data_IF_621968020722
#
_entry.id   IF_621968020722
#
_cell.length_a   1.000
_cell.length_b   1.000
_cell.length_c   1.000
_cell.angle_alpha   90.00
_cell.angle_beta   90.00
_cell.angle_gamma   90.00
#
_symmetry.space_group_name_H-M   'P 1'
#
loop_
_entity.id
_entity.type
_entity.pdbx_description
1 polymer ?
#
# COMPACT_ATOMS: atom_id res chain seq x y z
N UNK A 1 -72.44 24.61 -12.97
CA UNK A 1 -71.47 23.99 -11.92
C UNK A 1 -70.68 23.35 -13.26
N UNK A 2 -69.75 23.10 -13.66
CA UNK A 2 -68.25 22.38 -13.66
C UNK A 2 -67.46 22.34 -14.65
N UNK A 3 -66.18 23.30 -13.87
CA UNK A 3 -65.19 23.10 -14.70
C UNK A 3 -64.72 21.87 -14.73
N UNK A 4 -63.81 21.44 -15.91
CA UNK A 4 -62.97 20.92 -15.87
C UNK A 4 -61.83 21.60 -16.34
N UNK A 5 -60.82 21.93 -15.25
CA UNK A 5 -59.59 21.82 -15.68
C UNK A 5 -58.45 20.59 -16.02
N UNK A 6 -58.47 20.26 -17.38
CA UNK A 6 -57.22 20.13 -17.68
C UNK A 6 -56.19 19.60 -17.55
N UNK A 7 -55.01 19.19 -16.72
CA UNK A 7 -53.98 19.59 -16.41
C UNK A 7 -53.09 18.22 -17.23
N UNK A 8 -52.30 18.82 -18.80
CA UNK A 8 -51.79 18.08 -19.19
C UNK A 8 -50.38 18.08 -18.24
N UNK A 9 -50.07 16.69 -17.53
CA UNK A 9 -48.62 17.18 -17.15
C UNK A 9 -47.14 16.91 -18.58
N UNK A 10 -46.94 17.55 -19.25
CA UNK A 10 -45.52 17.28 -19.76
C UNK A 10 -44.75 16.83 -19.21
N UNK A 11 -44.44 15.10 -18.67
CA UNK A 11 -43.18 15.00 -18.85
C UNK A 11 -41.99 15.45 -19.72
N UNK A 12 -41.11 16.15 -19.43
CA UNK A 12 -39.66 16.70 -20.17
C UNK A 12 -38.89 15.26 -19.72
N UNK A 13 -38.52 14.25 -20.54
CA UNK A 13 -37.70 13.91 -20.02
C UNK A 13 -36.51 14.41 -20.80
N UNK A 14 -35.64 14.78 -19.93
CA UNK A 14 -34.51 15.46 -19.91
C UNK A 14 -33.13 14.41 -20.05
N UNK A 15 -33.21 14.14 -21.56
CA UNK A 15 -32.16 12.93 -21.69
C UNK A 15 -31.04 13.97 -21.26
N UNK A 16 -30.25 13.77 -20.53
CA UNK A 16 -29.22 14.16 -20.35
C UNK A 16 -28.21 13.43 -21.17
N UNK A 17 -27.48 14.18 -22.20
CA UNK A 17 -26.39 13.46 -22.80
C UNK A 17 -25.34 13.09 -22.15
N UNK A 18 -24.95 11.51 -22.25
CA UNK A 18 -24.30 10.39 -21.23
C UNK A 18 -22.73 10.93 -21.95
N UNK A 19 -21.96 12.22 -21.47
CA UNK A 19 -20.43 12.25 -22.02
C UNK A 19 -19.93 10.97 -21.50
N UNK A 20 -19.81 10.47 -22.76
CA UNK A 20 -18.86 9.46 -22.24
C UNK A 20 -17.12 10.08 -22.18
N UNK A 21 -16.84 9.62 -21.07
CA UNK A 21 -15.29 10.09 -20.84
C UNK A 21 -14.57 8.94 -21.81
N UNK A 22 -13.71 9.84 -22.70
CA UNK A 22 -12.94 8.96 -23.71
C UNK A 22 -11.41 8.48 -22.65
N UNK A 23 -11.38 7.39 -23.06
CA UNK A 23 -10.05 6.84 -22.20
C UNK A 23 -9.01 7.10 -23.28
N UNK A 24 -7.92 7.52 -21.80
CA UNK A 24 -6.59 7.30 -23.01
C UNK A 24 -5.84 6.42 -22.65
N UNK A 25 -5.60 5.50 -23.78
CA UNK A 25 -5.02 4.30 -24.05
C UNK A 25 -3.53 4.41 -24.50
N UNK A 26 -2.75 3.46 -23.74
CA UNK A 26 -1.16 3.52 -23.47
C UNK A 26 -0.81 2.31 -23.74
N UNK A 27 0.38 1.80 -24.74
CA UNK A 27 1.10 0.39 -24.99
C UNK A 27 1.90 0.26 -24.06
N UNK A 28 2.59 0.57 -23.83
CA UNK A 28 3.76 0.65 -22.90
C UNK A 28 3.71 1.37 -21.52
N UNK A 29 4.22 1.64 -20.60
CA UNK A 29 4.73 2.56 -19.49
C UNK A 29 6.38 2.89 -19.37
N UNK A 30 6.86 3.69 -18.92
CA UNK A 30 7.93 4.22 -18.68
C UNK A 30 7.51 5.11 -17.68
N UNK A 31 8.06 4.37 -16.20
CA UNK A 31 8.03 4.69 -14.73
C UNK A 31 9.79 5.57 -14.28
N UNK A 32 9.29 6.66 -14.39
CA UNK A 32 10.46 7.73 -14.37
C UNK A 32 11.06 8.11 -12.79
N UNK A 33 11.91 8.41 -12.06
CA UNK A 33 11.98 8.60 -10.53
C UNK A 33 13.48 9.13 -10.45
N UNK A 34 13.09 9.82 -9.27
CA UNK A 34 14.44 11.11 -9.49
C UNK A 34 15.87 10.26 -9.17
N UNK A 35 16.63 11.14 -9.91
CA UNK A 35 18.28 10.98 -10.02
C UNK A 35 18.20 10.23 -8.37
N UNK A 36 17.80 11.28 -6.81
CA UNK A 36 18.20 10.79 -5.79
C UNK A 36 17.03 10.00 -4.97
N UNK A 37 16.48 9.28 -6.44
CA UNK A 37 15.86 8.07 -5.21
C UNK A 37 16.33 6.89 -4.74
N UNK A 38 15.56 7.09 -3.33
CA UNK A 38 16.36 5.91 -1.90
C UNK A 38 16.28 4.54 -3.05
N UNK A 39 16.77 3.71 -2.35
CA UNK A 39 16.36 2.19 -2.14
C UNK A 39 15.24 1.66 -2.36
N UNK A 40 14.09 2.43 -1.36
CA UNK A 40 12.64 2.19 -1.10
C UNK A 40 11.74 2.56 -1.96
N UNK A 41 11.90 3.67 -2.86
CA UNK A 41 11.43 4.27 -4.08
C UNK A 41 11.43 3.51 -5.05
N UNK A 42 13.17 2.39 -5.18
CA UNK A 42 13.30 2.35 -6.42
C UNK A 42 12.59 0.93 -6.19
N UNK A 43 12.36 0.22 -4.87
CA UNK A 43 11.89 -0.86 -5.15
C UNK A 43 10.14 -0.87 -5.55
N UNK A 44 9.81 0.61 -5.04
CA UNK A 44 8.34 0.63 -5.70
C UNK A 44 7.90 0.85 -6.79
N UNK A 45 9.27 1.85 -7.23
CA UNK A 45 8.73 1.86 -8.87
C UNK A 45 8.82 0.40 -9.58
N UNK A 46 10.10 -0.64 -9.48
CA UNK A 46 9.67 -1.79 -9.97
C UNK A 46 8.66 -2.46 -9.38
N UNK A 47 8.00 -2.34 -8.31
CA UNK A 47 6.35 -3.27 -8.46
C UNK A 47 6.10 -2.37 -8.81
N UNK A 48 5.23 -1.38 -9.19
CA UNK A 48 4.69 -0.70 -9.92
C UNK A 48 4.99 -1.70 -11.61
N UNK A 49 5.97 -1.41 -12.23
CA UNK A 49 6.66 -2.14 -13.13
C UNK A 49 5.64 -3.50 -13.07
N UNK A 50 6.46 -4.48 -12.28
CA UNK A 50 6.11 -5.55 -12.33
C UNK A 50 4.02 -5.83 -12.36
N UNK A 51 3.61 -4.98 -11.39
CA UNK A 51 2.28 -5.24 -11.29
C UNK A 51 1.40 -4.63 -12.91
N UNK A 52 1.71 -3.65 -13.57
CA UNK A 52 1.14 -3.25 -14.81
C UNK A 52 1.57 -4.66 -15.88
N UNK A 53 2.80 -4.82 -15.76
CA UNK A 53 3.06 -5.82 -17.14
C UNK A 53 2.21 -7.28 -16.07
N UNK A 54 2.14 -7.49 -15.07
CA UNK A 54 1.42 -9.00 -14.79
C UNK A 54 0.38 -9.37 -15.42
N UNK A 55 -0.48 -8.75 -15.51
CA UNK A 55 -2.21 -8.87 -16.55
C UNK A 55 -1.65 -9.05 -18.08
N UNK A 56 -1.37 -8.36 -18.11
CA UNK A 56 -1.37 -8.14 -20.08
C UNK A 56 -0.12 -8.69 -21.05
N UNK A 57 1.18 -8.35 -19.82
CA UNK A 57 2.73 -9.03 -21.00
C UNK A 57 3.02 -7.47 -21.40
N UNK A 58 2.00 -6.61 -21.54
CA UNK A 58 2.62 -4.86 -22.15
C UNK A 58 3.67 -4.38 -21.12
N UNK A 59 4.83 -3.30 -21.98
CA UNK A 59 6.24 -3.35 -21.45
C UNK A 59 5.94 -2.33 -20.48
N UNK A 60 6.61 -2.56 -19.44
CA UNK A 60 6.60 -1.20 -18.25
C UNK A 60 8.40 -1.25 -17.64
N UNK A 61 8.86 -0.28 -17.54
CA UNK A 61 10.21 -0.16 -17.41
C UNK A 61 10.34 1.16 -16.17
N UNK A 62 11.34 0.68 -15.62
CA UNK A 62 11.70 2.18 -14.44
C UNK A 62 13.16 2.48 -15.43
N UNK A 63 13.29 3.82 -15.37
CA UNK A 63 14.39 4.85 -15.65
C UNK A 63 14.57 5.88 -14.39
N UNK A 64 15.32 6.00 -14.19
CA UNK A 64 16.27 7.30 -13.66
C UNK A 64 15.44 8.83 -14.67
N UNK A 65 15.09 10.10 -14.34
CA UNK A 65 15.10 11.48 -14.70
C UNK A 65 16.16 11.73 -15.85
N UNK A 66 17.41 11.68 -15.25
CA UNK A 66 18.96 11.58 -16.08
C UNK A 66 18.61 10.62 -17.68
N UNK A 67 17.20 9.68 -17.78
CA UNK A 67 17.60 8.83 -18.75
C UNK A 67 16.21 9.33 -19.67
N UNK A 68 15.35 10.25 -18.58
CA UNK A 68 14.34 10.85 -19.41
C UNK A 68 14.59 10.99 -21.05
N UNK A 69 13.84 10.89 -21.89
CA UNK A 69 13.52 11.46 -23.00
C UNK A 69 11.76 11.92 -23.49
N UNK A 70 11.95 12.20 -24.59
CA UNK A 70 10.34 12.67 -25.22
C UNK A 70 9.65 10.91 -25.08
N UNK A 71 8.42 11.23 -25.11
CA UNK A 71 7.45 10.07 -24.68
C UNK A 71 7.18 9.29 -26.23
N UNK A 72 7.54 8.46 -26.26
CA UNK A 72 7.24 7.55 -27.52
C UNK A 72 5.62 7.52 -27.97
N UNK A 73 5.33 7.14 -29.16
CA UNK A 73 4.09 6.90 -29.62
C UNK A 73 3.40 5.64 -28.82
N UNK A 74 2.34 6.07 -27.83
CA UNK A 74 1.42 5.47 -27.28
C UNK A 74 2.10 4.93 -25.66
N UNK A 75 3.06 5.26 -25.27
CA UNK A 75 3.79 5.84 -24.20
C UNK A 75 3.41 6.67 -22.85
N UNK A 76 3.09 5.81 -21.94
CA UNK A 76 2.83 6.74 -20.86
C UNK A 76 4.17 6.89 -20.13
N UNK A 77 4.25 8.07 -19.70
CA UNK A 77 5.15 8.64 -19.05
C UNK A 77 4.97 8.63 -17.17
N UNK A 78 5.08 7.79 -16.46
CA UNK A 78 4.85 8.11 -15.09
C UNK A 78 5.59 8.72 -13.96
N UNK A 79 5.97 9.98 -13.95
CA UNK A 79 6.74 10.66 -13.07
C UNK A 79 6.29 10.05 -11.10
N UNK A 80 7.17 9.18 -10.71
CA UNK A 80 7.00 8.35 -9.13
C UNK A 80 8.04 8.97 -8.70
N UNK A 81 7.99 9.29 -7.16
CA UNK A 81 9.12 9.73 -6.61
C UNK A 81 8.34 10.41 -5.03
N UNK A 82 8.97 11.17 -4.58
CA UNK A 82 9.08 12.35 -3.54
C UNK A 82 10.04 13.66 -4.22
N UNK A 83 9.14 14.57 -4.21
CA UNK A 83 9.69 15.74 -4.68
C UNK A 83 11.10 16.02 -4.57
N UNK A 84 11.30 16.42 -3.57
CA UNK A 84 12.56 16.64 -3.46
C UNK A 84 13.98 15.67 -3.73
N UNK A 85 13.84 14.48 -3.93
CA UNK A 85 14.60 13.61 -4.39
C UNK A 85 14.29 13.50 -6.55
N UNK A 86 13.47 14.48 -7.31
CA UNK A 86 13.16 14.27 -8.12
C UNK A 86 13.46 15.93 -8.67
N UNK A 87 14.23 16.28 -9.74
CA UNK A 87 14.14 17.76 -10.44
C UNK A 87 13.19 17.69 -11.47
N UNK A 88 13.07 16.97 -12.11
CA UNK A 88 11.19 16.65 -13.00
C UNK A 88 10.09 17.01 -12.03
N UNK A 89 10.15 15.96 -11.21
CA UNK A 89 9.06 16.27 -10.05
C UNK A 89 8.70 17.51 -9.79
N UNK A 90 10.23 18.41 -9.49
CA UNK A 90 9.82 19.47 -8.59
C UNK A 90 9.15 20.61 -9.56
N UNK A 91 9.93 20.75 -10.99
CA UNK A 91 9.95 21.65 -12.27
C UNK A 91 8.31 21.25 -12.49
N UNK A 92 7.84 20.08 -12.71
CA UNK A 92 6.12 19.75 -12.90
C UNK A 92 5.61 20.74 -11.73
N UNK A 93 5.74 20.66 -10.19
CA UNK A 93 5.11 21.32 -9.42
C UNK A 93 5.27 22.98 -9.21
N UNK A 94 6.39 23.75 -10.01
CA UNK A 94 6.67 24.95 -9.99
C UNK A 94 5.84 24.96 -10.59
N UNK A 95 5.97 25.00 -12.56
CA UNK A 95 5.39 25.30 -13.44
C UNK A 95 3.91 25.09 -12.98
N UNK A 96 3.13 23.89 -13.21
CA UNK A 96 1.73 24.09 -12.83
C UNK A 96 1.33 24.51 -11.76
N UNK A 97 2.06 25.18 -10.75
CA UNK A 97 1.88 26.04 -9.53
C UNK A 97 0.80 25.02 -8.63
N UNK A 98 1.42 23.69 -8.80
CA UNK A 98 0.43 22.38 -7.67
C UNK A 98 1.60 22.95 -6.29
N UNK A 99 0.28 22.90 -5.26
CA UNK A 99 0.69 23.33 -3.91
C UNK A 99 1.66 21.71 -3.28
N UNK A 100 2.82 22.32 -2.54
CA UNK A 100 4.00 21.45 -2.27
C UNK A 100 2.67 20.14 -1.11
N UNK A 101 3.47 19.04 -1.49
CA UNK A 101 2.72 18.28 -0.29
C UNK A 101 3.32 18.66 1.04
N UNK A 102 2.77 18.68 2.21
CA UNK A 102 3.18 18.71 3.85
C UNK A 102 2.74 17.79 4.18
N UNK A 103 3.07 17.53 5.39
CA UNK A 103 2.69 16.82 6.80
C UNK A 103 1.02 17.06 7.54
N UNK A 104 0.68 18.26 7.00
CA UNK A 104 -0.74 18.98 6.96
C UNK A 104 -1.12 18.41 5.77
N UNK A 105 -1.39 18.81 4.36
CA UNK A 105 -1.45 18.71 3.76
C UNK A 105 -1.00 17.60 2.38
N UNK A 106 -1.29 16.73 2.12
CA UNK A 106 -2.26 15.98 2.27
C UNK A 106 -2.56 15.04 3.97
N UNK A 107 -1.25 15.48 4.18
CA UNK A 107 -0.99 14.55 5.31
C UNK A 107 0.49 13.59 5.54
N UNK A 108 0.95 13.20 6.49
CA UNK A 108 1.97 12.31 6.60
C UNK A 108 1.61 10.58 5.76
N UNK A 109 2.55 9.95 5.00
CA UNK A 109 2.21 9.17 3.76
C UNK A 109 1.12 9.37 3.25
N UNK A 110 0.79 10.87 3.04
CA UNK A 110 -0.15 11.41 1.78
C UNK A 110 1.05 11.42 0.47
N UNK A 111 -0.10 11.47 -0.33
CA UNK A 111 0.46 11.70 -2.12
C UNK A 111 -0.55 12.20 -3.04
N UNK A 112 0.03 12.89 -4.19
CA UNK A 112 -1.10 13.19 -5.24
C UNK A 112 -0.46 12.33 -6.59
N UNK A 113 -1.68 12.36 -6.85
CA UNK A 113 -1.45 11.60 -8.17
C UNK A 113 -3.09 12.45 -9.41
N UNK A 114 -1.94 13.16 -10.63
CA UNK A 114 -2.56 13.86 -11.50
C UNK A 114 -2.31 13.48 -12.71
N UNK A 115 -3.29 13.15 -13.38
CA UNK A 115 -3.07 13.36 -14.98
C UNK A 115 -2.89 14.48 -15.72
N UNK A 116 -1.91 14.67 -16.43
CA UNK A 116 -1.23 16.09 -16.66
C UNK A 116 -1.51 15.93 -18.42
N UNK A 117 -1.81 17.18 -18.95
CA UNK A 117 -1.72 17.44 -20.77
C UNK A 117 -2.75 16.25 -20.99
N UNK A 118 -3.64 15.59 -20.78
CA UNK A 118 -4.87 14.88 -21.42
C UNK A 118 -4.91 15.36 -22.82
N UNK A 119 -4.86 16.77 -23.38
CA UNK A 119 -5.22 16.88 -24.67
C UNK A 119 -4.00 17.19 -25.77
N UNK A 120 -2.84 16.87 -24.79
CA UNK A 120 -1.76 16.75 -26.00
C UNK A 120 -0.95 15.60 -24.84
N UNK A 121 0.27 15.99 -24.85
CA UNK A 121 1.51 14.65 -24.62
C UNK A 121 1.32 14.35 -23.26
N UNK A 122 0.13 13.14 -22.91
CA UNK A 122 -0.47 13.12 -21.31
C UNK A 122 1.06 12.31 -20.72
N UNK A 123 1.03 12.77 -19.49
CA UNK A 123 1.83 11.77 -18.56
C UNK A 123 1.03 11.93 -16.99
N UNK A 124 1.12 11.10 -16.44
CA UNK A 124 1.18 11.15 -14.94
C UNK A 124 2.31 11.17 -13.93
N UNK A 125 1.66 12.12 -13.20
CA UNK A 125 2.41 12.97 -11.75
C UNK A 125 2.26 11.89 -10.87
N UNK A 126 2.61 11.27 -10.10
CA UNK A 126 2.00 10.40 -8.64
C UNK A 126 3.66 10.80 -7.99
N UNK A 127 3.48 11.93 -6.70
CA UNK A 127 4.07 12.23 -6.23
C UNK A 127 4.07 11.81 -4.68
N UNK A 128 4.79 11.30 -3.78
CA UNK A 128 4.23 10.87 -2.39
C UNK A 128 5.30 12.07 -1.55
N UNK A 129 4.73 12.39 0.07
CA UNK A 129 5.06 12.72 1.21
C UNK A 129 6.67 12.13 1.23
N UNK A 130 6.46 11.07 1.58
CA UNK A 130 7.23 10.08 2.19
C UNK A 130 7.63 8.87 1.50
N UNK A 131 8.45 7.81 1.42
CA UNK A 131 8.12 6.75 0.99
C UNK A 131 6.67 5.59 1.34
N UNK A 132 6.18 5.75 1.77
CA UNK A 132 5.02 4.76 2.17
C UNK A 132 4.02 5.92 1.38
N UNK A 133 3.87 7.02 0.88
CA UNK A 133 3.23 7.87 0.36
C UNK A 133 3.39 7.60 -0.99
N UNK A 134 4.63 7.48 -1.86
CA UNK A 134 4.89 6.48 -2.92
C UNK A 134 4.01 5.63 -3.30
N UNK A 135 4.26 4.68 -2.44
CA UNK A 135 3.69 3.14 -2.53
C UNK A 135 2.31 2.96 -2.60
N UNK A 136 1.44 4.76 -1.44
CA UNK A 136 0.10 4.20 -1.87
C UNK A 136 -0.37 5.27 -3.15
N UNK A 137 0.46 6.12 -3.65
CA UNK A 137 0.56 6.38 -5.04
C UNK A 137 0.30 5.18 -6.18
N UNK A 138 1.10 4.00 -5.65
CA UNK A 138 1.29 2.85 -6.87
C UNK A 138 0.40 2.69 -6.58
N UNK A 139 -0.30 2.13 -5.71
CA UNK A 139 -1.26 1.50 -4.99
C UNK A 139 -2.85 2.28 -5.68
N UNK A 140 -3.05 3.61 -5.88
CA UNK A 140 -4.17 4.34 -6.63
C UNK A 140 -3.94 3.91 -8.03
N UNK A 141 -2.77 4.31 -8.55
CA UNK A 141 -2.85 4.13 -10.13
C UNK A 141 -3.14 2.23 -10.22
N UNK A 142 -3.09 1.57 -9.74
CA UNK A 142 -3.16 0.07 -9.83
C UNK A 142 -4.95 -0.04 -9.69
N UNK A 143 -5.24 1.11 -9.38
CA UNK A 143 -6.99 0.87 -8.65
C UNK A 143 -7.32 1.58 -10.09
N UNK A 144 -7.03 3.31 -11.16
CA UNK A 144 -7.31 3.85 -11.52
C UNK A 144 -6.99 2.94 -13.26
N UNK A 145 -5.78 2.39 -13.27
CA UNK A 145 -5.65 2.00 -14.53
C UNK A 145 -6.65 0.90 -15.05
N UNK A 146 -7.26 0.96 -16.54
CA UNK A 146 -7.87 -0.59 -16.30
C UNK A 146 -6.83 -1.43 -17.55
N UNK A 147 -6.38 -2.25 -17.00
CA UNK A 147 -5.38 -2.85 -18.10
C UNK A 147 -6.53 -4.11 -19.03
N UNK A 148 -6.30 -4.17 -20.35
CA UNK A 148 -6.61 -4.97 -21.34
C UNK A 148 -5.58 -5.54 -22.13
N UNK A 149 -5.54 -6.42 -23.02
CA UNK A 149 -4.10 -7.14 -23.44
C UNK A 149 -3.83 -6.41 -24.29
N UNK A 150 -3.89 -5.15 -24.64
CA UNK A 150 -3.02 -4.55 -25.54
C UNK A 150 -3.07 -2.82 -24.97
N UNK A 151 -3.65 -2.79 -24.23
CA UNK A 151 -3.63 -1.18 -23.45
C UNK A 151 -3.64 -1.17 -22.12
N UNK A 152 -2.91 0.11 -21.65
CA UNK A 152 -3.16 0.54 -20.20
C UNK A 152 -4.26 1.87 -20.51
N UNK A 153 -5.53 1.71 -19.75
CA UNK A 153 -6.72 2.72 -19.73
C UNK A 153 -7.02 3.85 -19.01
N UNK A 154 -6.18 4.92 -18.86
CA UNK A 154 -6.51 6.19 -17.60
C UNK A 154 -7.55 6.81 -18.43
N UNK A 155 -8.67 7.43 -17.72
CA UNK A 155 -9.85 8.01 -17.57
C UNK A 155 -9.80 9.95 -16.43
N UNK A 156 -9.07 10.59 -17.34
CA UNK A 156 -9.74 11.87 -17.57
C UNK A 156 -10.97 12.54 -16.41
N UNK A 157 -11.15 13.71 -15.86
CA UNK A 157 -10.07 13.71 -15.08
C UNK A 157 -9.31 12.65 -14.01
N UNK A 158 -8.19 12.89 -13.65
CA UNK A 158 -7.70 11.91 -12.91
C UNK A 158 -6.88 12.75 -12.15
N UNK A 159 -7.49 13.04 -11.25
CA UNK A 159 -6.86 14.11 -9.62
C UNK A 159 -7.01 13.31 -8.18
N UNK A 160 -5.81 12.77 -7.45
CA UNK A 160 -6.48 12.23 -6.42
C UNK A 160 -5.44 12.94 -5.30
N UNK A 161 -5.36 13.51 -4.73
CA UNK A 161 -4.84 14.56 -3.22
C UNK A 161 -5.31 13.86 -1.83
N UNK A 162 -4.28 12.72 -1.29
CA UNK A 162 -5.40 12.27 -0.18
C UNK A 162 -4.02 11.70 0.77
N UNK A 163 -4.45 11.41 1.90
CA UNK A 163 -3.58 10.83 3.20
C UNK A 163 -4.50 9.81 4.14
N UNK A 164 -3.71 8.61 4.89
CA UNK A 164 -4.71 7.71 5.54
C UNK A 164 -5.33 8.78 6.69
N UNK A 165 -6.38 8.37 7.21
CA UNK A 165 -6.74 9.18 7.97
C UNK A 165 -6.27 8.31 9.48
N UNK A 166 -5.65 7.26 9.75
CA UNK A 166 -5.10 6.90 11.05
C UNK A 166 -3.82 6.65 10.84
N UNK A 167 -3.03 6.85 11.38
CA UNK A 167 -1.21 6.07 11.97
C UNK A 167 -1.11 4.48 11.61
N UNK A 168 -1.56 4.41 11.87
CA UNK A 168 -1.48 2.60 12.18
C UNK A 168 -2.93 1.56 11.44
N UNK A 169 -2.23 1.00 10.33
CA UNK A 169 -2.99 0.17 9.61
C UNK A 169 -2.92 -0.99 9.76
N UNK A 170 -2.95 -1.60 10.64
CA UNK A 170 -2.04 -3.47 10.42
C UNK A 170 -2.75 -4.70 10.43
N UNK A 171 -2.14 -5.81 9.75
CA UNK A 171 -3.03 -6.96 9.50
C UNK A 171 -2.14 -8.04 9.78
N UNK A 172 -2.56 -9.02 10.40
CA UNK A 172 -1.84 -10.31 10.11
C UNK A 172 -2.17 -11.18 8.83
N UNK A 173 -1.02 -11.52 8.43
CA UNK A 173 -1.08 -12.56 7.29
C UNK A 173 -0.43 -13.96 6.95
N UNK A 174 -1.66 -14.28 7.61
CA UNK A 174 -1.70 -16.01 7.63
C UNK A 174 -2.88 -16.54 6.85
N UNK A 175 -2.29 -18.01 6.56
CA UNK A 175 -3.37 -18.59 5.96
C UNK A 175 -3.96 -19.63 7.21
N UNK A 176 -5.31 -19.44 7.36
CA UNK A 176 -6.12 -20.09 8.67
C UNK A 176 -6.09 -21.67 8.45
N UNK A 177 -5.80 -22.01 9.39
CA UNK A 177 -5.61 -23.86 9.69
C UNK A 177 -6.42 -24.55 9.39
N UNK A 178 -8.46 -23.59 9.19
CA UNK A 178 -9.24 -24.19 8.46
C UNK A 178 -8.88 -24.51 6.83
N UNK A 179 -8.47 -23.52 6.23
CA UNK A 179 -8.37 -23.42 4.80
C UNK A 179 -7.38 -24.44 4.58
N UNK A 180 -5.95 -24.89 5.36
CA UNK A 180 -5.38 -25.61 5.13
C UNK A 180 -6.16 -27.37 5.63
N UNK A 181 -6.59 -27.18 6.88
CA UNK A 181 -6.79 -28.61 6.98
C UNK A 181 -8.12 -29.39 6.73
N UNK A 182 -9.33 -28.21 6.77
CA UNK A 182 -10.28 -28.75 5.86
C UNK A 182 -11.17 -28.36 4.60
N UNK A 183 -10.39 -27.29 4.18
CA UNK A 183 -10.22 -26.56 2.95
C UNK A 183 -9.68 -27.07 1.99
N UNK A 184 -8.32 -27.94 2.81
CA UNK A 184 -7.22 -28.52 1.83
C UNK A 184 -6.46 -27.54 0.83
N UNK A 185 -6.38 -26.22 0.95
CA UNK A 185 -5.81 -25.48 0.41
C UNK A 185 -4.45 -25.80 0.65
N UNK A 186 -3.82 -25.69 -0.59
CA UNK A 186 -2.10 -25.41 -0.52
C UNK A 186 -1.40 -24.55 0.51
N UNK A 187 -0.27 -24.73 1.17
CA UNK A 187 0.43 -23.74 1.52
C UNK A 187 1.15 -22.52 1.21
N UNK A 188 1.26 -21.79 1.55
CA UNK A 188 1.86 -20.44 1.08
C UNK A 188 3.19 -20.84 1.03
N UNK A 189 3.50 -20.43 -0.39
CA UNK A 189 5.32 -20.19 0.07
C UNK A 189 5.79 -18.81 0.30
N UNK A 190 6.98 -18.61 0.16
CA UNK A 190 7.68 -16.83 0.89
C UNK A 190 6.77 -15.92 -0.03
N UNK A 191 7.05 -16.31 -1.65
CA UNK A 191 6.50 -15.35 -2.30
C UNK A 191 4.94 -15.19 -2.44
N UNK A 192 4.31 -16.19 -1.95
CA UNK A 192 2.52 -15.84 -1.70
C UNK A 192 2.82 -14.96 -0.68
N UNK A 193 3.33 -15.28 0.51
CA UNK A 193 3.57 -14.49 1.56
C UNK A 193 3.49 -12.58 1.11
N UNK A 194 4.77 -12.83 0.55
CA UNK A 194 5.08 -11.51 0.40
C UNK A 194 4.49 -11.09 -0.65
N UNK A 195 3.45 -11.53 -1.62
CA UNK A 195 2.76 -10.71 -2.53
C UNK A 195 1.49 -10.56 -1.41
N UNK A 196 1.08 -10.94 -0.81
CA UNK A 196 -0.09 -10.74 0.28
C UNK A 196 0.23 -10.03 1.22
N UNK A 197 1.07 -9.66 1.31
CA UNK A 197 1.65 -8.20 1.96
C UNK A 197 1.79 -6.95 1.31
N UNK A 198 2.54 -7.16 0.03
CA UNK A 198 2.22 -6.18 -0.87
C UNK A 198 0.82 -5.60 -1.40
N UNK A 199 0.14 -6.86 -2.20
CA UNK A 199 -1.26 -6.53 -1.93
C UNK A 199 -2.09 -5.59 -1.03
N UNK A 200 -1.97 -5.97 0.89
CA UNK A 200 -2.61 -4.88 1.74
C UNK A 200 -1.89 -3.85 1.87
N UNK A 201 -0.61 -3.49 1.44
CA UNK A 201 0.38 -2.26 1.49
C UNK A 201 -0.46 -1.42 0.21
N UNK A 202 -0.51 -1.62 -0.59
CA UNK A 202 -0.97 -1.20 -2.23
C UNK A 202 -2.36 -0.53 -1.58
N UNK A 203 -3.44 -1.39 -0.82
CA UNK A 203 -4.68 -1.30 -0.50
C UNK A 203 -4.31 0.00 1.10
N UNK A 204 -3.22 0.51 1.41
CA UNK A 204 -2.90 1.53 2.60
C UNK A 204 -2.42 0.88 3.50
N UNK A 205 -2.21 -0.68 4.05
CA UNK A 205 -1.84 -1.18 5.42
C UNK A 205 0.09 -0.73 5.59
N UNK A 206 0.28 -0.57 6.64
CA UNK A 206 1.52 -0.20 6.63
C UNK A 206 2.16 -0.79 8.18
N UNK A 207 1.67 -1.74 8.80
CA UNK A 207 1.81 -2.54 9.70
C UNK A 207 2.00 -4.04 10.04
N UNK A 208 2.59 -5.03 9.58
CA UNK A 208 2.47 -6.12 9.50
C UNK A 208 3.11 -7.20 10.89
N UNK A 209 2.49 -8.27 11.36
CA UNK A 209 2.79 -8.98 12.49
C UNK A 209 3.77 -10.06 11.46
N UNK A 210 5.14 -10.18 11.93
CA UNK A 210 6.08 -11.25 11.85
C UNK A 210 7.16 -11.42 13.44
N UNK A 211 7.94 -12.67 13.38
CA UNK A 211 8.95 -12.77 13.82
C UNK A 211 10.45 -11.91 12.73
N UNK A 212 11.69 -12.44 13.72
CA UNK A 212 12.72 -12.11 13.09
C UNK A 212 13.00 -12.39 11.73
N UNK A 213 13.94 -12.38 10.79
CA UNK A 213 14.10 -13.21 9.50
C UNK A 213 13.90 -12.49 8.91
N UNK A 214 13.89 -13.32 7.23
CA UNK A 214 13.81 -12.58 5.99
C UNK A 214 12.07 -11.91 5.62
N UNK A 215 11.21 -12.47 6.43
CA UNK A 215 9.87 -11.81 6.18
C UNK A 215 9.93 -10.01 7.03
N UNK A 216 10.76 -10.19 7.83
CA UNK A 216 10.90 -8.93 8.48
C UNK A 216 12.13 -7.98 8.16
N UNK A 217 13.18 -8.33 7.39
CA UNK A 217 13.78 -7.70 6.39
C UNK A 217 12.81 -7.41 5.24
N UNK A 218 11.83 -7.88 4.36
CA UNK A 218 11.43 -7.59 3.46
C UNK A 218 10.58 -6.71 3.76
N UNK A 219 9.65 -6.51 5.01
CA UNK A 219 8.82 -6.00 5.14
C UNK A 219 9.48 -4.35 5.23
N UNK A 220 10.09 -4.28 6.20
CA UNK A 220 11.44 -3.08 6.22
C UNK A 220 11.68 -2.47 5.08
N UNK A 221 12.05 -3.25 4.05
CA UNK A 221 13.10 -3.00 2.55
C UNK A 221 11.91 -2.39 1.53
N UNK A 222 10.60 -2.14 2.10
CA UNK A 222 9.57 -1.17 1.38
C UNK A 222 9.04 0.10 2.26
N UNK A 223 9.93 0.28 3.30
CA UNK A 223 9.50 1.31 4.44
C UNK A 223 8.22 0.86 5.34
N UNK A 224 7.62 -0.21 5.46
CA UNK A 224 6.76 -0.72 6.21
C UNK A 224 7.06 -0.94 7.39
N UNK A 225 6.16 -1.00 8.63
CA UNK A 225 6.42 -1.17 10.03
C UNK A 225 6.33 -2.87 10.32
N UNK A 226 7.31 -2.84 11.27
CA UNK A 226 7.15 -4.54 12.14
C UNK A 226 6.35 -4.73 13.40
N UNK A 227 4.97 -5.12 13.27
CA UNK A 227 4.41 -5.77 14.98
C UNK A 227 5.41 -7.03 15.27
N UNK A 228 5.99 -6.83 16.51
CA UNK A 228 6.51 -7.93 17.09
C UNK A 228 5.41 -8.42 18.16
N UNK A 229 6.03 -9.89 18.64
CA UNK A 229 5.24 -10.27 19.83
C UNK A 229 5.42 -10.95 21.03
N UNK A 230 5.24 -10.66 22.22
CA UNK A 230 5.63 -11.42 23.26
C UNK A 230 4.36 -12.27 23.82
N UNK A 231 4.76 -13.29 24.21
CA UNK A 231 4.06 -13.94 25.36
C UNK A 231 3.95 -13.94 26.64
N UNK A 232 2.84 -12.50 27.32
CA UNK A 232 3.20 -12.00 28.29
C UNK A 232 3.44 -13.36 29.91
N UNK A 233 2.49 -14.53 29.45
CA UNK A 233 2.70 -15.46 30.48
C UNK A 233 3.15 -17.13 30.10
N UNK A 234 2.97 -16.67 28.45
CA UNK A 234 3.05 -18.07 27.79
C UNK A 234 4.58 -18.38 28.10
N UNK A 235 4.90 -19.72 28.23
CA UNK A 235 6.00 -20.28 28.69
C UNK A 235 6.37 -21.81 29.32
N UNK A 236 7.49 -22.50 29.77
CA UNK A 236 7.53 -23.14 30.43
C UNK A 236 8.40 -22.82 31.65
N UNK A 237 8.07 -23.89 33.03
CA UNK A 237 8.57 -23.59 34.56
C UNK A 237 7.99 -24.75 35.18
N UNK A 238 8.88 -25.11 36.44
CA UNK A 238 8.51 -25.61 37.45
C UNK A 238 6.79 -26.10 37.51
N UNK A 239 6.49 -27.25 38.35
CA UNK A 239 5.05 -27.33 38.03
C UNK A 239 4.44 -25.95 38.85
N UNK A 240 4.76 -25.64 39.48
CA UNK A 240 4.07 -24.83 40.96
C UNK A 240 3.84 -23.29 39.85
N UNK A 241 4.57 -23.23 39.18
CA UNK A 241 4.32 -22.05 38.12
C UNK A 241 3.35 -22.25 37.07
N UNK A 242 3.34 -23.93 36.68
CA UNK A 242 1.90 -24.05 35.53
C UNK A 242 0.86 -23.13 35.81
N UNK A 243 -0.01 -22.36 34.64
CA UNK A 243 -1.06 -22.10 34.23
C UNK A 243 -1.85 -22.58 33.54
N UNK A 244 -3.40 -22.36 33.78
CA UNK A 244 -3.70 -23.05 32.19
C UNK A 244 -5.42 -22.05 31.90
N UNK A 245 -5.39 -21.93 30.76
CA UNK A 245 -6.61 -20.96 30.32
C UNK A 245 -7.74 -21.85 30.65
N UNK A 246 -8.85 -20.59 30.92
CA UNK A 246 -10.22 -21.63 31.04
C UNK A 246 -10.51 -22.52 30.06
N UNK A 247 -10.12 -22.42 29.04
CA UNK A 247 -10.72 -23.81 28.47
C UNK A 247 -9.71 -25.05 28.37
N UNK A 248 -8.57 -25.02 29.26
CA UNK A 248 -8.02 -26.29 29.51
C UNK A 248 -6.72 -26.11 28.42
N UNK A 249 -6.07 -25.23 27.68
CA UNK A 249 -5.06 -24.98 27.34
C UNK A 249 -3.66 -25.18 28.36
N UNK A 250 -2.82 -25.71 27.98
CA UNK A 250 -1.41 -25.67 28.54
C UNK A 250 -0.45 -24.86 28.27
N UNK A 251 0.60 -24.43 28.54
CA UNK A 251 1.89 -23.63 28.23
C UNK A 251 2.13 -22.50 28.66
N UNK A 252 1.72 -21.65 29.91
CA UNK A 252 1.49 -20.77 30.72
C UNK A 252 1.90 -20.72 32.12
N UNK A 253 2.20 -19.56 32.34
CA UNK A 253 2.80 -19.67 33.70
C UNK A 253 2.03 -18.25 34.79
N UNK A 254 1.88 -18.96 35.87
CA UNK A 254 0.96 -18.62 37.20
C UNK A 254 2.35 -17.20 37.53
N UNK A 255 1.53 -15.82 37.22
CA UNK A 255 2.13 -14.73 37.49
C UNK A 255 2.20 -13.82 38.57
N UNK A 256 1.33 -14.76 39.01
CA UNK A 256 1.33 -14.77 40.78
C UNK A 256 1.77 -15.23 41.17
N UNK A 257 2.68 -15.99 41.12
CA UNK A 257 4.08 -16.52 41.68
C UNK A 257 5.30 -15.89 41.48
N UNK A 258 6.04 -15.04 42.55
CA UNK A 258 7.05 -14.20 42.15
C UNK A 258 8.03 -14.58 41.22
N UNK A 259 8.84 -16.27 41.36
CA UNK A 259 9.76 -16.75 40.92
C UNK A 259 9.30 -16.70 39.22
N UNK A 260 8.46 -16.97 38.75
CA UNK A 260 7.63 -16.97 37.70
C UNK A 260 7.95 -15.80 36.99
N UNK A 261 7.04 -14.77 37.59
CA UNK A 261 6.99 -13.12 37.66
C UNK A 261 8.23 -12.62 36.82
N UNK A 262 9.03 -12.59 37.94
CA UNK A 262 10.96 -12.61 37.77
C UNK A 262 11.54 -13.30 36.42
N UNK A 263 11.55 -14.58 36.45
CA UNK A 263 11.74 -15.50 35.22
C UNK A 263 11.36 -14.57 33.78
N UNK A 264 9.83 -14.65 33.66
CA UNK A 264 9.26 -14.00 32.76
C UNK A 264 9.43 -12.26 32.37
N UNK A 265 10.05 -11.17 33.57
CA UNK A 265 10.41 -10.17 33.22
C UNK A 265 11.64 -10.12 32.22
N UNK A 266 13.23 -11.10 32.90
CA UNK A 266 14.01 -11.70 32.24
C UNK A 266 13.65 -11.62 31.20
N UNK A 267 13.13 -13.16 30.37
CA UNK A 267 13.05 -13.26 29.18
C UNK A 267 12.34 -12.12 28.28
N UNK A 268 11.70 -11.33 28.61
CA UNK A 268 11.15 -9.94 28.28
C UNK A 268 12.17 -9.35 27.88
N UNK A 269 13.17 -8.81 29.12
CA UNK A 269 13.86 -7.95 28.85
C UNK A 269 15.16 -8.97 27.85
N UNK A 270 15.48 -9.64 28.05
CA UNK A 270 16.48 -10.49 26.92
C UNK A 270 16.04 -11.21 25.54
N UNK A 271 14.53 -11.38 25.42
CA UNK A 271 14.43 -11.17 24.35
C UNK A 271 14.41 -10.08 23.47
N UNK A 272 14.23 -8.90 24.04
CA UNK A 272 13.72 -7.10 23.42
C UNK A 272 15.68 -6.51 23.24
N UNK A 273 16.47 -6.65 24.04
CA UNK A 273 17.78 -6.44 24.22
C UNK A 273 18.59 -6.95 22.73
N UNK A 274 18.09 -8.41 22.51
CA UNK A 274 18.62 -9.23 21.52
C UNK A 274 18.19 -8.98 20.27
N UNK A 275 16.70 -8.53 20.13
CA UNK A 275 15.77 -8.84 18.97
C UNK A 275 15.82 -7.44 17.81
N UNK A 276 15.10 -7.65 16.92
CA UNK A 276 15.42 -6.71 16.09
C UNK A 276 14.63 -5.49 16.68
N UNK A 277 14.83 -4.33 15.95
CA UNK A 277 13.75 -2.90 16.09
C UNK A 277 12.30 -3.25 15.62
N UNK A 278 11.66 -3.86 16.17
CA UNK A 278 9.92 -3.58 15.93
C UNK A 278 9.69 -2.05 15.78
N UNK A 279 8.57 -2.05 15.32
CA UNK A 279 8.05 -0.68 15.25
C UNK A 279 6.54 -0.69 16.64
N UNK A 280 6.08 -2.11 16.20
CA UNK A 280 5.18 -2.19 17.59
C UNK A 280 5.65 -3.79 18.22
N UNK A 281 5.31 -3.88 19.71
CA UNK A 281 5.22 -4.64 20.28
C UNK A 281 3.82 -5.46 20.90
N UNK A 282 3.44 -6.56 20.73
CA UNK A 282 2.13 -7.23 20.88
C UNK A 282 2.45 -8.06 22.23
N UNK A 283 1.59 -7.70 23.76
CA UNK A 283 2.31 -8.60 24.43
C UNK A 283 0.18 -9.09 24.31
N UNK A 284 0.28 -10.70 24.29
CA UNK A 284 -0.33 -11.58 24.26
C UNK A 284 -0.57 -12.66 25.53
N UNK A 285 -1.43 -13.58 26.11
CA UNK A 285 -1.62 -14.38 27.38
C UNK A 285 -2.82 -15.42 27.08
#
# INVERSE_FOLDING_TARGET
MKNRLSIILILLFLSFPSFAVEALNFQKATIVIGNEAGPIEKRIANLLAERLQEPSGLPASVIAESEMGEPSEGELQILLGIPDHSETISEVFYDERIDPLTELDPGLEGFLLKLMDPDGDPFLLAAGLDERGCLYAVGEILRKVRITEKEFQFFPPLEVRTAPAFEVRGTQFEQSGVAINKGKARPWTNKDRERVILDYALAGANVFSTGPGEMFDFIKSFGLMTQGGFGANTGSGPPEWNAKESIGRTGYLCLSVPEAKAAQIERCENQFKNGPEFDFIKFHG
#
